data_IF_913742898336
#
_entry.id   IF_913742898336
#
_cell.length_a   1.000
_cell.length_b   1.000
_cell.length_c   1.000
_cell.angle_alpha   90.00
_cell.angle_beta   90.00
_cell.angle_gamma   90.00
#
_symmetry.space_group_name_H-M   'P 1'
#
loop_
_entity.id
_entity.type
_entity.pdbx_description
1 polymer ?
#
# COMPACT_ATOMS: atom_id res chain seq x y z
N UNK A 1 8.26 -12.53 -1.54
CA UNK A 1 8.21 -11.25 -0.70
C UNK A 1 7.49 -10.28 -1.28
N UNK A 2 8.29 -9.35 -2.63
CA UNK A 2 7.74 -8.56 -4.05
C UNK A 2 6.38 -9.09 -4.24
N UNK A 3 6.10 -9.81 -4.70
CA UNK A 3 5.21 -10.38 -5.34
C UNK A 3 4.08 -10.20 -4.75
N UNK A 4 4.47 -10.89 -3.09
CA UNK A 4 2.83 -10.55 -2.27
C UNK A 4 3.15 -8.95 -2.03
N UNK A 5 3.80 -8.38 -1.84
CA UNK A 5 3.19 -6.96 -1.37
C UNK A 5 3.22 -6.13 -2.12
N UNK A 6 3.51 -6.18 -3.92
CA UNK A 6 3.32 -5.38 -4.94
C UNK A 6 1.85 -6.07 -5.69
N UNK A 7 1.71 -7.37 -5.52
CA UNK A 7 0.59 -8.07 -5.60
C UNK A 7 -0.75 -7.30 -5.12
N UNK A 8 -0.17 -7.38 -3.69
CA UNK A 8 -1.69 -6.93 -2.96
C UNK A 8 -1.73 -5.93 -2.70
N UNK A 9 -1.13 -4.71 -2.92
CA UNK A 9 -1.50 -3.52 -2.90
C UNK A 9 -2.34 -3.01 -4.24
N UNK A 10 -2.06 -3.96 -5.53
CA UNK A 10 -3.22 -3.93 -6.51
C UNK A 10 -4.42 -4.17 -6.11
N UNK A 11 -3.91 -5.59 -5.10
CA UNK A 11 -5.33 -6.25 -4.86
C UNK A 11 -6.36 -5.57 -3.95
N UNK A 12 -5.75 -4.98 -3.37
CA UNK A 12 -6.63 -3.92 -2.07
C UNK A 12 -7.50 -2.77 -3.24
N UNK A 13 -6.65 -2.53 -4.00
CA UNK A 13 -7.11 -1.17 -4.95
C UNK A 13 -8.10 -1.53 -5.42
N UNK A 14 -7.87 -2.82 -6.60
CA UNK A 14 -9.36 -3.51 -7.19
C UNK A 14 -10.16 -4.48 -6.72
N UNK A 15 -10.22 -4.42 -5.05
CA UNK A 15 -11.19 -5.12 -4.53
C UNK A 15 -12.78 -4.13 -4.42
N UNK A 16 -14.25 -5.33 -4.88
CA UNK A 16 -15.15 -4.55 -4.51
C UNK A 16 -15.59 -4.48 -3.14
N UNK A 17 -15.72 -3.46 -2.64
CA UNK A 17 -15.97 -2.55 -1.25
C UNK A 17 -17.12 -3.38 -0.98
N UNK A 18 -18.56 -3.12 -2.51
CA UNK A 18 -19.86 -3.59 -1.66
C UNK A 18 -19.63 -5.42 -1.00
N UNK A 19 -19.53 -5.81 -1.87
CA UNK A 19 -19.38 -7.65 -1.82
C UNK A 19 -18.70 -7.90 -0.65
N UNK A 20 -17.51 -6.94 -0.27
CA UNK A 20 -16.09 -7.43 0.79
C UNK A 20 -17.54 -7.00 2.27
N UNK A 21 -18.42 -6.60 2.35
CA UNK A 21 -19.12 -5.41 2.97
C UNK A 21 -20.64 -6.99 2.94
N UNK A 22 -21.07 -7.44 2.11
CA UNK A 22 -21.76 -8.53 2.29
C UNK A 22 -21.13 -9.10 3.35
N UNK A 23 -20.01 -10.06 2.62
CA UNK A 23 -19.29 -11.16 3.45
C UNK A 23 -18.72 -10.68 5.03
N UNK A 24 -18.08 -9.53 5.29
CA UNK A 24 -18.61 -9.33 6.32
C UNK A 24 -19.38 -8.81 7.35
N UNK A 25 -20.89 -8.45 6.87
CA UNK A 25 -22.16 -8.89 7.22
C UNK A 25 -22.40 -10.23 7.62
N UNK A 26 -22.25 -11.17 6.61
CA UNK A 26 -22.16 -12.65 7.27
C UNK A 26 -21.10 -13.34 7.49
N UNK A 27 -20.54 -12.48 8.59
CA UNK A 27 -19.32 -12.98 9.71
C UNK A 27 -18.33 -13.07 9.05
N UNK A 28 -17.53 -12.60 7.56
CA UNK A 28 -16.28 -12.81 7.66
C UNK A 28 -15.45 -12.02 7.75
N UNK A 29 -14.79 -12.44 9.00
CA UNK A 29 -13.49 -11.57 9.55
C UNK A 29 -12.32 -11.39 8.86
N UNK A 30 -12.09 -12.20 7.81
CA UNK A 30 -11.13 -11.76 6.39
C UNK A 30 -11.57 -10.60 5.87
N UNK A 31 -12.63 -10.31 5.39
CA UNK A 31 -13.45 -9.10 4.73
C UNK A 31 -13.82 -8.60 5.88
N UNK A 32 -14.21 -7.77 7.13
CA UNK A 32 -13.95 -7.53 7.97
C UNK A 32 -12.11 -6.33 7.79
N UNK A 33 -11.49 -7.34 7.89
CA UNK A 33 -9.53 -6.49 7.62
C UNK A 33 -9.88 -5.89 6.95
N UNK A 34 -10.30 -6.58 5.63
CA UNK A 34 -10.17 -5.88 4.23
C UNK A 34 -10.44 -4.27 4.04
N UNK A 35 -11.68 -4.71 5.02
CA UNK A 35 -12.42 -2.92 4.33
C UNK A 35 -11.76 -1.96 5.46
N UNK A 36 -11.80 -2.72 6.97
CA UNK A 36 -10.75 -1.84 7.73
C UNK A 36 -9.47 -1.31 7.04
N UNK A 37 -8.62 -1.88 6.52
CA UNK A 37 -7.50 -1.65 6.02
C UNK A 37 -7.89 -0.66 4.94
N UNK A 38 -9.05 -0.71 3.99
CA UNK A 38 -9.29 0.04 3.25
C UNK A 38 -10.03 1.22 3.71
N UNK A 39 -10.44 1.52 4.84
CA UNK A 39 -10.37 3.00 5.18
C UNK A 39 -9.48 3.58 5.72
N UNK A 40 -7.90 2.98 6.28
CA UNK A 40 -6.54 3.34 6.65
C UNK A 40 -5.58 3.26 5.59
N UNK A 41 -5.63 3.89 3.88
CA UNK A 41 -5.35 3.42 3.24
C UNK A 41 -3.67 3.93 3.31
N UNK A 42 -3.25 5.05 4.04
CA UNK A 42 -1.74 5.19 3.91
C UNK A 42 -0.99 4.38 4.55
N UNK A 43 -1.34 3.63 5.52
CA UNK A 43 -0.53 2.66 6.50
C UNK A 43 -0.77 1.72 5.46
N UNK A 44 -1.38 1.02 4.72
CA UNK A 44 -1.72 -0.08 3.94
C UNK A 44 -0.33 0.02 2.70
N UNK A 45 -0.22 1.57 2.37
CA UNK A 45 0.25 1.56 1.30
C UNK A 45 1.73 2.41 1.94
N UNK A 46 2.00 2.14 2.88
CA UNK A 46 3.34 2.82 3.50
C UNK A 46 4.15 1.45 3.78
N UNK A 47 3.09 -0.23 4.14
CA UNK A 47 3.96 -1.19 4.21
C UNK A 47 3.91 -1.65 3.00
N UNK A 48 2.76 -1.90 2.04
CA UNK A 48 3.31 -2.31 0.95
C UNK A 48 4.28 -2.05 -0.01
N UNK A 49 4.71 -0.64 0.66
CA UNK A 49 5.68 0.02 -0.64
C UNK A 49 7.05 -0.22 0.37
N UNK A 50 7.10 -0.17 1.51
CA UNK A 50 8.59 -0.39 2.11
C UNK A 50 8.69 -2.00 1.93
N UNK A 51 7.43 -3.01 1.77
CA UNK A 51 7.37 -4.37 1.86
C UNK A 51 8.32 -4.55 0.56
N UNK A 52 8.00 -4.31 -0.65
CA UNK A 52 8.45 -4.44 -2.31
C UNK A 52 10.07 -3.62 -1.89
N UNK A 53 10.08 -2.44 -1.70
CA UNK A 53 11.36 -2.27 -1.68
C UNK A 53 12.61 -2.67 -0.82
N UNK A 54 12.21 -3.40 0.68
CA UNK A 54 12.96 -4.35 1.10
C UNK A 54 13.24 -5.44 0.41
N UNK A 55 12.11 -6.24 -0.52
CA UNK A 55 12.32 -7.47 -1.38
C UNK A 55 13.20 -7.45 -2.31
N UNK A 56 13.20 -6.06 -2.94
CA UNK A 56 13.84 -5.53 -4.19
C UNK A 56 15.29 -5.96 -3.82
N UNK A 57 15.54 -4.97 -2.68
CA UNK A 57 16.99 -4.43 -2.44
C UNK A 57 17.34 -5.95 -1.84
N UNK A 58 16.70 -6.78 -0.72
CA UNK A 58 17.57 -7.76 -0.42
C UNK A 58 17.81 -8.52 -1.37
N UNK A 59 16.95 -9.33 -1.95
CA UNK A 59 17.21 -9.99 -3.09
C UNK A 59 18.31 -9.35 -4.09
N UNK A 60 18.07 -8.53 -4.63
CA UNK A 60 19.51 -7.62 -5.51
C UNK A 60 20.59 -7.76 -4.93
N UNK A 61 20.91 -7.29 -3.22
CA UNK A 61 22.17 -7.65 -2.81
C UNK A 61 22.64 -8.87 -2.66
N UNK A 62 21.68 -10.37 -2.28
CA UNK A 62 21.84 -11.54 -1.93
C UNK A 62 22.42 -11.92 -2.82
N UNK A 63 21.29 -12.05 -3.91
CA UNK A 63 21.81 -12.17 -5.29
C UNK A 63 22.92 -12.26 -5.89
N UNK A 64 23.47 -10.49 -6.04
CA UNK A 64 24.63 -9.86 -6.75
C UNK A 64 25.82 -10.59 -6.19
N UNK A 65 25.54 -10.62 -4.51
CA UNK A 65 26.77 -11.02 -3.49
C UNK A 65 26.86 -12.66 -4.05
N UNK A 66 25.94 -13.01 -4.37
CA UNK A 66 26.25 -14.47 -4.53
C UNK A 66 27.10 -15.07 -5.89
N UNK A 67 26.58 -14.17 -6.95
CA UNK A 67 26.80 -14.42 -8.29
C UNK A 67 28.36 -13.50 -8.23
N UNK A 68 28.72 -12.72 -7.72
CA UNK A 68 30.02 -11.77 -8.04
C UNK A 68 31.15 -13.21 -6.77
N UNK A 69 30.55 -13.84 -5.71
CA UNK A 69 31.35 -15.04 -5.39
C UNK A 69 32.00 -15.96 -6.15
N UNK A 70 30.88 -16.57 -6.80
CA UNK A 70 31.01 -17.61 -7.21
C UNK A 70 31.19 -17.32 -9.08
N UNK A 71 31.31 -16.57 -9.75
CA UNK A 71 30.92 -16.22 -11.01
C UNK A 71 32.66 -14.45 -11.40
N UNK A 72 32.85 -14.17 -10.19
CA UNK A 72 33.84 -13.40 -9.81
C UNK A 72 33.48 -11.70 -10.52
N UNK A 73 34.51 -11.04 -11.52
CA UNK A 73 33.78 -9.86 -11.47
C UNK A 73 32.88 -9.87 -12.47
N UNK A 74 32.41 -10.62 -13.69
CA UNK A 74 31.22 -10.79 -14.65
C UNK A 74 30.17 -11.07 -13.91
N UNK A 75 30.16 -11.90 -12.61
CA UNK A 75 29.09 -12.08 -11.86
C UNK A 75 27.84 -10.78 -11.04
N UNK A 76 28.50 -9.47 -11.22
CA UNK A 76 27.46 -8.45 -11.21
C UNK A 76 26.83 -7.60 -12.68
N UNK A 77 27.30 -8.14 -13.84
CA UNK A 77 26.76 -7.96 -14.74
C UNK A 77 25.65 -9.24 -14.84
N UNK A 78 25.79 -10.03 -14.49
CA UNK A 78 25.23 -12.09 -15.14
C UNK A 78 23.75 -11.22 -13.89
N UNK A 79 24.46 -10.75 -12.39
CA UNK A 79 23.61 -11.04 -11.61
C UNK A 79 22.27 -9.90 -12.04
N UNK A 80 22.40 -8.64 -12.97
CA UNK A 80 21.98 -7.84 -13.15
C UNK A 80 20.77 -8.13 -14.66
N UNK A 81 21.35 -8.79 -15.36
CA UNK A 81 20.65 -9.50 -16.47
C UNK A 81 19.59 -10.56 -16.11
N UNK A 82 19.87 -11.79 -15.06
CA UNK A 82 19.34 -12.57 -14.95
C UNK A 82 18.07 -11.96 -13.80
N UNK A 83 18.54 -11.28 -12.88
CA UNK A 83 17.30 -11.16 -11.30
C UNK A 83 16.51 -9.93 -12.28
N UNK A 84 16.88 -9.17 -13.20
CA UNK A 84 15.67 -7.87 -13.51
C UNK A 84 14.77 -8.57 -13.90
N UNK A 85 14.67 -9.41 -14.95
CA UNK A 85 13.63 -9.45 -15.77
C UNK A 85 12.83 -11.05 -14.56
N UNK A 86 13.58 -11.28 -13.86
CA UNK A 86 12.62 -12.36 -12.92
C UNK A 86 11.75 -11.65 -12.19
N UNK A 87 12.85 -10.30 -11.53
CA UNK A 87 11.72 -9.40 -10.61
C UNK A 87 10.79 -8.56 -11.20
N UNK A 88 10.95 -8.52 -12.41
CA UNK A 88 9.80 -7.83 -13.15
C UNK A 88 8.84 -8.70 -13.60
N UNK A 89 9.00 -9.92 -14.17
CA UNK A 89 7.80 -10.26 -14.30
C UNK A 89 7.56 -11.20 -13.36
N UNK A 90 7.89 -11.84 -12.12
CA UNK A 90 6.86 -12.79 -11.51
C UNK A 90 6.93 -11.88 -10.19
N UNK A 91 7.55 -11.25 -9.99
CA UNK A 91 7.46 -10.38 -8.64
C UNK A 91 6.90 -8.95 -8.83
N UNK A 92 6.61 -8.85 -10.21
CA UNK A 92 5.73 -6.93 -10.15
C UNK A 92 4.53 -7.70 -10.96
N UNK A 93 4.79 -7.85 -12.86
CA UNK A 93 3.56 -7.87 -13.23
C UNK A 93 2.50 -8.74 -13.06
N UNK A 94 3.16 -10.48 -13.40
CA UNK A 94 2.19 -11.62 -13.06
C UNK A 94 1.19 -11.22 -11.97
N UNK A 95 1.71 -11.13 -10.35
CA UNK A 95 1.41 -10.73 -9.41
C UNK A 95 0.16 -9.54 -9.59
N UNK A 96 0.95 -8.80 -10.13
CA UNK A 96 -0.07 -7.34 -9.85
C UNK A 96 -1.55 -7.52 -10.94
N UNK A 97 -1.13 -8.50 -12.22
CA UNK A 97 -2.42 -8.84 -13.22
C UNK A 97 -3.44 -9.55 -12.79
N UNK A 98 -2.40 -10.56 -12.04
CA UNK A 98 -3.60 -12.14 -11.38
C UNK A 98 -4.82 -11.29 -10.00
N UNK A 99 -3.93 -10.32 -9.58
CA UNK A 99 -4.73 -9.92 -8.30
C UNK A 99 -5.54 -8.79 -8.59
N UNK A 100 -5.60 -7.97 -9.49
CA UNK A 100 -6.37 -7.42 -10.23
C UNK A 100 -7.50 -7.96 -10.88
N UNK A 101 -7.71 -8.63 -11.39
CA UNK A 101 -8.25 -9.64 -11.90
C UNK A 101 -9.54 -10.36 -10.99
N UNK A 102 -8.51 -10.78 -9.84
CA UNK A 102 -9.17 -11.85 -8.76
C UNK A 102 -9.07 -10.95 -7.63
N UNK A 103 -9.20 -9.77 -7.40
CA UNK A 103 -8.89 -9.14 -5.92
C UNK A 103 -10.25 -9.92 -4.53
N UNK A 104 -11.01 -9.93 -5.41
CA UNK A 104 -12.41 -10.15 -4.40
C UNK A 104 -12.33 -11.85 -4.03
N UNK A 105 -11.80 -12.70 -4.67
CA UNK A 105 -11.55 -13.86 -4.19
C UNK A 105 -9.93 -14.06 -3.47
N UNK A 106 -8.95 -13.98 -3.66
CA UNK A 106 -7.57 -13.95 -3.91
C UNK A 106 -7.57 -13.21 -1.82
N UNK A 107 -7.99 -11.79 -1.99
CA UNK A 107 -7.75 -10.45 -1.03
C UNK A 107 -8.02 -11.46 0.37
N UNK A 108 -9.48 -11.42 0.18
CA UNK A 108 -9.58 -12.19 1.67
C UNK A 108 -8.85 -13.50 2.74
N UNK A 109 -7.97 -14.05 1.67
CA UNK A 109 -6.72 -14.88 2.17
C UNK A 109 -5.65 -14.15 2.22
N UNK A 110 -5.02 -13.09 1.54
CA UNK A 110 -4.10 -13.10 1.68
C UNK A 110 -3.93 -11.46 2.72
N UNK A 111 -4.99 -11.56 2.88
CA UNK A 111 -5.62 -10.00 4.07
C UNK A 111 -4.49 -10.11 5.59
N UNK A 112 -5.04 -12.05 6.02
CA UNK A 112 -3.94 -12.15 7.30
C UNK A 112 -2.67 -11.96 7.10
N UNK A 113 -1.98 -12.64 6.48
CA UNK A 113 -0.35 -12.52 6.47
C UNK A 113 -0.12 -10.86 5.87
N UNK A 114 -0.92 -10.32 5.78
CA UNK A 114 -0.70 -8.53 5.48
C UNK A 114 -0.48 -7.81 6.52
N UNK A 115 -2.21 -8.02 7.45
CA UNK A 115 -1.94 -7.60 8.50
C UNK A 115 -1.04 -7.25 9.22
N UNK A 116 -0.35 -9.04 9.17
CA UNK A 116 0.85 -9.01 10.02
C UNK A 116 1.53 -8.33 10.39
N UNK A 117 1.94 -8.43 8.59
CA UNK A 117 3.13 -7.74 8.44
C UNK A 117 2.76 -5.76 8.17
N UNK A 118 1.93 -6.00 8.26
CA UNK A 118 1.31 -4.12 8.78
C UNK A 118 1.80 -3.67 10.35
N UNK A 119 1.45 -4.69 11.13
CA UNK A 119 1.78 -5.08 12.72
C UNK A 119 3.17 -5.32 13.20
N UNK A 120 3.87 -5.63 12.51
CA UNK A 120 5.52 -6.01 12.52
C UNK A 120 6.50 -4.28 11.95
N UNK A 121 5.92 -4.22 10.67
CA UNK A 121 6.27 -3.11 10.32
C UNK A 121 5.57 -1.69 10.97
N UNK A 122 4.41 -1.56 11.77
CA UNK A 122 4.06 -0.59 12.30
C UNK A 122 5.49 0.00 13.00
N UNK A 123 6.24 -0.03 13.94
CA UNK A 123 7.30 0.88 14.65
C UNK A 123 8.04 1.46 13.62
N UNK A 124 8.59 0.68 12.20
CA UNK A 124 8.89 1.61 11.52
C UNK A 124 8.46 2.37 10.51
N UNK A 125 7.26 2.48 10.32
CA UNK A 125 6.50 3.43 9.47
C UNK A 125 5.65 4.60 10.52
N UNK A 126 5.27 4.30 12.33
CA UNK A 126 5.23 5.04 12.47
C UNK A 126 6.28 6.09 13.30
N UNK A 127 7.84 5.47 13.28
CA UNK A 127 8.94 6.74 12.77
C UNK A 127 8.99 7.55 11.54
N UNK A 128 8.93 7.01 10.44
CA UNK A 128 9.13 7.64 9.20
C UNK A 128 7.81 8.85 8.74
N UNK A 129 6.69 8.33 9.28
CA UNK A 129 5.34 9.40 9.54
C UNK A 129 5.82 10.19 10.37
N UNK A 130 6.42 9.97 11.40
CA UNK A 130 6.78 11.09 12.35
C UNK A 130 7.61 12.21 12.05
N UNK A 131 9.05 11.39 11.48
CA UNK A 131 9.95 12.60 10.43
C UNK A 131 8.97 13.32 9.36
N UNK A 132 8.05 12.37 8.45
CA UNK A 132 7.16 13.21 7.41
C UNK A 132 6.77 14.56 8.41
N UNK A 133 5.83 14.13 9.54
CA UNK A 133 5.40 15.12 9.69
C UNK A 133 5.70 16.21 10.28
N UNK A 134 6.75 15.82 10.89
CA UNK A 134 7.89 16.97 11.32
C UNK A 134 8.73 17.89 10.41
N UNK A 135 8.90 17.53 9.56
CA UNK A 135 9.70 18.24 7.91
C UNK A 135 8.30 18.81 7.91
N UNK A 136 7.17 17.88 7.05
CA UNK A 136 6.28 18.80 6.94
C UNK A 136 5.68 20.10 7.70
N UNK A 137 5.45 20.21 9.05
CA UNK A 137 5.06 21.44 9.66
C UNK A 137 5.92 22.33 10.12
N UNK A 138 7.46 21.71 9.42
CA UNK A 138 8.58 22.66 10.06
C UNK A 138 8.99 23.83 8.73
N UNK A 139 8.97 22.94 7.48
CA UNK A 139 9.31 23.50 6.40
C UNK A 139 8.08 24.18 5.09
N UNK A 140 6.76 22.83 5.01
CA UNK A 140 5.77 23.29 4.21
C UNK A 140 4.29 23.58 5.22
N UNK A 141 4.17 24.70 5.46
CA UNK A 141 3.00 24.87 6.29
C UNK A 141 1.18 24.56 5.05
N UNK A 142 1.49 23.21 5.06
CA UNK A 142 0.15 22.60 4.76
C UNK A 142 -0.95 23.18 5.64
N UNK A 143 -1.86 23.60 4.80
CA UNK A 143 -2.88 24.05 5.74
C UNK A 143 -3.44 22.39 6.25
N UNK A 144 -3.71 21.88 7.85
CA UNK A 144 -4.10 20.93 8.25
C UNK A 144 -5.72 20.59 7.89
N UNK A 145 -6.08 19.83 6.76
CA UNK A 145 -7.41 19.80 6.71
C UNK A 145 -7.84 19.55 7.99
N UNK A 146 -8.38 20.38 8.77
CA UNK A 146 -9.81 20.34 9.64
C UNK A 146 -10.57 19.45 9.04
N UNK A 147 -11.06 18.41 9.23
CA UNK A 147 -12.15 17.73 9.33
C UNK A 147 -13.08 18.76 9.89
N UNK A 148 -13.13 19.94 8.80
CA UNK A 148 -14.38 20.99 9.31
C UNK A 148 -15.65 20.32 9.09
N UNK A 149 -15.84 19.18 9.27
CA UNK A 149 -17.70 18.50 9.37
C UNK A 149 -18.51 20.33 8.99
N UNK A 150 -18.51 20.45 8.05
CA UNK A 150 -19.12 21.92 7.45
C UNK A 150 -20.83 21.01 8.16
N UNK A 151 -21.44 22.15 9.36
CA UNK A 151 -22.60 21.85 9.25
C UNK A 151 -23.22 22.51 8.60
N UNK A 152 -24.43 22.28 8.08
CA UNK A 152 -25.52 22.31 7.03
C UNK A 152 -25.90 23.24 7.22
N UNK A 153 -26.16 23.94 8.64
CA UNK A 153 -25.86 25.73 8.85
C UNK A 153 -25.77 26.52 8.36
N UNK A 154 -23.95 26.06 8.10
CA UNK A 154 -22.84 26.83 6.93
C UNK A 154 -23.38 27.07 6.05
N UNK A 155 -23.98 25.71 5.32
CA UNK A 155 -23.47 25.55 3.79
C UNK A 155 -25.28 26.38 3.18
N UNK A 156 -26.40 26.45 4.31
CA UNK A 156 -27.70 27.02 4.16
C UNK A 156 -27.32 28.69 4.08
N UNK A 157 -26.29 29.17 5.23
CA UNK A 157 -25.80 30.33 5.52
C UNK A 157 -25.34 30.66 4.10
N UNK A 158 -24.02 30.22 3.19
CA UNK A 158 -23.90 30.38 2.37
C UNK A 158 -24.80 30.69 1.14
N UNK A 159 -25.46 29.77 0.87
CA UNK A 159 -26.98 30.11 -0.01
C UNK A 159 -27.56 31.09 0.15
N UNK A 160 -27.67 31.26 1.57
CA UNK A 160 -28.54 32.57 1.47
C UNK A 160 -28.26 33.79 1.59
N UNK A 161 -26.92 33.84 1.34
CA UNK A 161 -26.03 35.33 1.02
C UNK A 161 -25.98 35.23 -0.09
N UNK A 162 -25.71 34.77 -1.09
CA UNK A 162 -26.09 34.53 -2.59
C UNK A 162 -27.38 34.73 -3.25
N UNK A 163 -28.07 34.25 -2.48
CA UNK A 163 -29.58 34.88 -3.09
C UNK A 163 -30.36 36.39 -2.69
N UNK A 164 -29.03 36.81 -1.57
CA UNK A 164 -29.26 38.11 -1.55
C UNK A 164 -28.70 39.18 -2.37
N UNK A 165 -27.63 38.93 -3.34
CA UNK A 165 -27.02 39.92 -4.52
C UNK A 165 -27.81 39.64 -5.50
N UNK A 166 -28.74 39.50 -5.95
CA UNK A 166 -29.49 39.25 -7.21
C UNK A 166 -30.90 40.13 -7.23
#
# INVERSE_FOLDING_TARGET
>A
MEAFFSGSEIGMIAINRIKMKQKADDGNHSAQIVLDLLNTPERLFATTSLGTNLAVVSSTSIFTAYMVTNMGRQGELLAMIILSPIILFAGEIVPKMILQNRADMVMPFLIRPLNLSLTLLSPIINFFTGISNFVTNKLIRLPQEDKKSFSRDQILQALSLDSQTI
#
